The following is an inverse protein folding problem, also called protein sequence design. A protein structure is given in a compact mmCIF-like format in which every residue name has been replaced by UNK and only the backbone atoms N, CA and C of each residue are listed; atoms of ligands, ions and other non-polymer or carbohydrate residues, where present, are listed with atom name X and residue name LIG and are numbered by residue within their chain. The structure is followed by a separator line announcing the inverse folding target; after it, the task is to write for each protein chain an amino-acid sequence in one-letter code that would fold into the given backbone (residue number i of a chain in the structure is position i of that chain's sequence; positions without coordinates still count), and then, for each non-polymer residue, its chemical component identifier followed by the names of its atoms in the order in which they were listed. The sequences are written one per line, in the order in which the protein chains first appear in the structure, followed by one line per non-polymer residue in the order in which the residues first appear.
data_IF_947633775325
#
_entry.id   IF_947633775325
#
_cell.length_a   1.000
_cell.length_b   1.000
_cell.length_c   1.000
_cell.angle_alpha   90.00
_cell.angle_beta   90.00
_cell.angle_gamma   90.00
#
_symmetry.space_group_name_H-M   'P 1'
#
loop_
_entity.id
_entity.type
_entity.pdbx_description
1 polymer ?
#
# COMPACT_ATOMS: atom_id res chain seq x y z
N UNK A 1 -6.22 -21.58 -21.94
CA UNK A 1 -6.97 -20.19 -21.10
C UNK A 1 -7.91 -20.14 -20.58
N UNK A 2 -8.18 -19.59 -19.11
CA UNK A 2 -8.98 -19.87 -18.42
C UNK A 2 -10.00 -18.91 -18.60
N UNK A 3 -11.50 -19.24 -19.57
CA UNK A 3 -12.71 -19.22 -20.04
C UNK A 3 -13.80 -18.99 -19.11
N UNK A 4 -13.68 -18.04 -17.96
CA UNK A 4 -14.24 -17.61 -17.04
C UNK A 4 -14.45 -16.75 -17.22
N UNK A 5 -16.26 -15.64 -16.56
CA UNK A 5 -15.96 -14.53 -16.80
C UNK A 5 -15.33 -14.27 -15.57
N UNK A 6 -15.14 -12.53 -15.28
CA UNK A 6 -14.96 -12.07 -13.94
C UNK A 6 -15.34 -12.29 -12.76
N UNK A 7 -16.46 -11.99 -13.05
CA UNK A 7 -17.08 -11.96 -11.52
C UNK A 7 -17.47 -13.91 -11.17
N UNK A 8 -17.02 -14.43 -11.64
CA UNK A 8 -16.84 -15.90 -11.44
C UNK A 8 -15.35 -16.12 -10.67
N UNK A 9 -14.53 -15.51 -11.15
CA UNK A 9 -13.44 -16.10 -10.47
C UNK A 9 -12.51 -15.42 -9.34
N UNK A 10 -11.88 -16.23 -8.69
CA UNK A 10 -11.40 -16.12 -7.67
C UNK A 10 -9.84 -15.64 -7.53
N UNK A 11 -9.43 -15.36 -6.80
CA UNK A 11 -8.19 -14.99 -6.36
C UNK A 11 -7.11 -16.24 -7.56
N UNK A 12 -7.68 -17.35 -6.93
CA UNK A 12 -6.29 -18.34 -7.46
C UNK A 12 -6.31 -18.04 -9.17
N UNK A 13 -7.31 -18.31 -9.98
CA UNK A 13 -7.46 -18.19 -11.12
C UNK A 13 -6.60 -16.57 -12.05
N UNK A 14 -7.17 -15.57 -11.05
CA UNK A 14 -6.85 -14.05 -11.46
C UNK A 14 -4.98 -14.06 -11.40
N UNK A 15 -4.40 -14.59 -10.21
CA UNK A 15 -3.20 -15.13 -9.85
C UNK A 15 -2.57 -16.30 -11.25
N UNK A 16 -3.16 -17.00 -11.88
CA UNK A 16 -3.23 -17.98 -12.30
C UNK A 16 -3.04 -17.09 -13.84
N UNK A 17 -3.77 -16.09 -14.53
CA UNK A 17 -3.77 -14.95 -15.59
C UNK A 17 -2.72 -14.48 -15.55
N UNK A 18 -2.54 -13.51 -14.18
CA UNK A 18 -1.47 -12.69 -14.20
C UNK A 18 0.05 -13.15 -14.43
N UNK A 19 0.14 -14.78 -13.87
CA UNK A 19 1.72 -15.77 -14.08
C UNK A 19 1.92 -15.63 -15.84
N UNK A 20 0.66 -15.71 -16.42
CA UNK A 20 0.68 -16.09 -17.93
C UNK A 20 1.43 -14.39 -18.44
N UNK A 21 0.78 -13.59 -18.48
CA UNK A 21 0.72 -12.04 -18.59
C UNK A 21 2.18 -11.42 -18.25
N UNK A 22 2.65 -11.80 -17.49
CA UNK A 22 3.99 -11.05 -16.64
C UNK A 22 4.79 -11.41 -16.88
N UNK A 23 6.26 -10.77 -17.24
CA UNK A 23 7.26 -11.41 -17.38
C UNK A 23 7.92 -12.02 -16.41
N UNK A 24 8.97 -13.05 -16.58
CA UNK A 24 9.44 -13.60 -15.49
C UNK A 24 10.13 -12.86 -14.00
N UNK A 25 10.57 -11.81 -14.47
CA UNK A 25 11.41 -10.40 -13.94
C UNK A 25 10.47 -9.98 -13.13
N UNK A 26 9.08 -9.35 -13.89
CA UNK A 26 7.76 -8.69 -13.42
C UNK A 26 7.32 -10.16 -12.12
N UNK A 27 7.31 -11.09 -12.65
CA UNK A 27 6.48 -12.13 -11.64
C UNK A 27 7.03 -12.23 -10.28
N UNK A 28 8.46 -12.44 -10.57
CA UNK A 28 9.59 -12.62 -9.62
C UNK A 28 9.54 -11.45 -8.41
N UNK A 29 9.48 -9.77 -9.21
CA UNK A 29 9.32 -8.80 -8.65
C UNK A 29 8.22 -8.80 -7.56
N UNK A 30 6.73 -8.96 -8.15
CA UNK A 30 5.42 -9.00 -7.00
C UNK A 30 5.23 -10.12 -6.45
N UNK A 31 5.59 -11.72 -6.63
CA UNK A 31 5.50 -12.51 -6.15
C UNK A 31 6.83 -13.22 -5.75
N UNK A 32 7.59 -12.82 -5.54
CA UNK A 32 9.05 -13.36 -5.04
C UNK A 32 9.05 -12.68 -3.15
N UNK A 33 9.67 -13.34 -2.83
CA UNK A 33 9.84 -13.02 -1.11
C UNK A 33 11.32 -12.99 -1.17
N UNK A 34 11.85 -12.51 0.22
CA UNK A 34 12.96 -12.15 0.66
C UNK A 34 13.85 -13.60 1.44
N UNK A 35 15.14 -13.30 1.78
CA UNK A 35 16.21 -14.60 2.51
C UNK A 35 15.59 -16.19 2.05
N UNK A 36 15.29 -16.61 3.12
CA UNK A 36 14.82 -18.01 3.31
C UNK A 36 13.56 -17.39 2.97
N UNK A 37 12.48 -16.89 2.54
CA UNK A 37 11.22 -17.17 2.84
C UNK A 37 9.66 -17.20 3.79
N UNK A 38 11.06 -16.99 5.14
CA UNK A 38 9.54 -17.63 6.14
C UNK A 38 8.85 -17.11 6.57
N UNK A 39 9.05 -15.73 6.32
CA UNK A 39 7.58 -14.66 6.50
C UNK A 39 6.78 -14.79 5.48
N UNK A 40 7.04 -14.71 4.14
CA UNK A 40 6.43 -15.28 3.28
C UNK A 40 5.75 -16.64 3.43
N UNK A 41 6.03 -17.80 4.20
CA UNK A 41 5.27 -18.63 4.63
C UNK A 41 3.95 -18.73 5.29
N UNK A 42 4.83 -17.89 6.36
CA UNK A 42 4.20 -18.06 7.84
C UNK A 42 3.02 -16.97 7.91
N UNK A 43 2.85 -15.62 6.63
CA UNK A 43 1.59 -15.08 6.38
C UNK A 43 0.21 -15.61 6.22
N UNK A 44 -0.06 -16.13 5.25
CA UNK A 44 -0.99 -17.04 5.29
C UNK A 44 -1.18 -17.72 6.44
N UNK A 45 -0.41 -18.78 7.05
CA UNK A 45 -0.53 -19.64 8.07
C UNK A 45 -1.18 -18.85 9.01
N UNK A 46 -0.69 -17.09 9.25
CA UNK A 46 -1.06 -17.36 10.40
C UNK A 46 -2.97 -16.95 10.41
N UNK A 47 -3.31 -16.83 9.77
CA UNK A 47 -4.32 -16.52 9.66
C UNK A 47 -5.62 -18.25 10.24
N UNK A 48 -4.64 -18.89 10.01
CA UNK A 48 -5.23 -20.20 10.55
C UNK A 48 -5.56 -20.63 12.10
N UNK A 49 -5.07 -20.04 12.57
CA UNK A 49 -4.70 -19.43 13.90
C UNK A 49 -6.14 -18.62 14.98
N UNK A 50 -6.99 -18.06 13.60
CA UNK A 50 -7.78 -17.50 14.09
C UNK A 50 -9.38 -18.70 13.82
N UNK A 51 -10.19 -18.21 14.35
CA UNK A 51 -11.23 -18.99 14.19
C UNK A 51 -12.48 -18.06 14.28
N UNK A 52 -13.84 -17.82 13.72
CA UNK A 52 -14.98 -17.48 13.63
C UNK A 52 -15.51 -18.17 15.10
N UNK A 53 -16.56 -17.02 15.57
CA UNK A 53 -17.39 -17.62 16.86
C UNK A 53 -18.52 -17.78 16.26
N UNK A 54 -18.92 -18.88 15.42
CA UNK A 54 -20.17 -18.61 15.06
C UNK A 54 -21.33 -18.15 16.28
N UNK A 55 -22.38 -17.45 15.38
CA UNK A 55 -23.35 -16.95 16.09
C UNK A 55 -24.94 -17.38 15.51
N UNK A 56 -25.82 -17.93 15.27
CA UNK A 56 -26.55 -18.68 14.98
C UNK A 56 -28.56 -17.96 14.79
N UNK A 57 -28.22 -17.10 16.39
CA UNK A 57 -29.87 -16.23 16.44
C UNK A 57 -29.70 -15.04 15.89
N UNK A 58 -28.76 -14.55 14.96
CA UNK A 58 -29.08 -13.05 14.39
C UNK A 58 -29.27 -12.95 13.15
N UNK A 59 -30.49 -12.32 12.53
CA UNK A 59 -30.41 -11.88 11.36
C UNK A 59 -29.27 -11.49 10.61
N UNK A 60 -28.76 -12.15 9.59
CA UNK A 60 -27.75 -11.46 8.36
C UNK A 60 -27.37 -11.17 7.45
N UNK A 61 -29.16 -11.18 6.97
CA UNK A 61 -29.52 -11.19 5.66
C UNK A 61 -28.72 -10.36 4.69
N UNK A 62 -28.62 -9.07 5.09
CA UNK A 62 -28.31 -7.72 4.58
C UNK A 62 -27.50 -7.11 5.88
N UNK A 63 -25.87 -7.25 5.75
CA UNK A 63 -25.12 -6.92 6.54
C UNK A 63 -25.12 -5.67 5.99
N UNK A 64 -24.61 -4.99 6.92
CA UNK A 64 -23.70 -3.23 7.00
C UNK A 64 -22.46 -3.66 6.97
N UNK A 65 -21.81 -3.24 6.09
CA UNK A 65 -20.41 -3.61 5.55
C UNK A 65 -19.85 -2.43 5.51
N UNK A 66 -20.47 -0.98 5.58
CA UNK A 66 -19.95 0.62 5.53
C UNK A 66 -18.96 0.47 6.85
N UNK A 67 -18.07 1.39 6.63
CA UNK A 67 -17.02 1.72 7.90
C UNK A 67 -16.11 3.46 7.44
N UNK A 68 -15.90 3.77 8.14
CA UNK A 68 -15.74 5.42 7.97
C UNK A 68 -14.28 5.35 8.66
N UNK A 69 -13.57 6.17 7.83
CA UNK A 69 -11.85 6.29 7.67
C UNK A 69 -11.20 7.64 7.54
N UNK A 70 -10.28 8.48 8.05
CA UNK A 70 -10.63 9.82 7.53
C UNK A 70 -11.67 10.88 7.94
N UNK A 71 -12.72 10.70 8.40
CA UNK A 71 -13.77 11.21 7.96
C UNK A 71 -14.28 11.12 6.11
N UNK A 72 -14.09 9.92 6.06
CA UNK A 72 -14.33 9.09 4.82
C UNK A 72 -15.74 8.21 4.73
N UNK A 73 -17.04 8.01 4.35
CA UNK A 73 -17.71 6.95 4.30
C UNK A 73 -16.86 5.53 3.19
N UNK A 74 -17.16 4.83 3.54
CA UNK A 74 -16.62 3.50 2.67
C UNK A 74 -17.12 2.90 2.74
N UNK A 75 -18.28 1.96 1.01
CA UNK A 75 -18.78 0.92 1.22
C UNK A 75 -18.16 -0.01 1.65
N UNK A 76 -17.03 -0.22 1.49
CA UNK A 76 -16.87 -1.58 1.80
C UNK A 76 -15.38 -1.21 2.96
N UNK A 77 -14.82 -1.86 3.78
CA UNK A 77 -13.87 -2.01 4.73
C UNK A 77 -12.66 -2.70 4.42
N UNK A 78 -11.95 -1.85 2.47
CA UNK A 78 -10.99 -2.71 2.24
C UNK A 78 -10.17 -1.28 1.50
N UNK A 79 -9.04 -1.85 1.87
CA UNK A 79 -8.04 -0.32 1.51
C UNK A 79 -7.17 -0.68 0.44
N UNK A 80 -6.86 -0.38 -0.89
CA UNK A 80 -6.09 -0.46 -1.76
C UNK A 80 -4.32 -0.20 -1.32
N UNK A 81 -3.49 -1.33 -1.02
CA UNK A 81 -2.03 -0.92 -0.18
C UNK A 81 -1.46 -0.42 -1.79
N UNK A 82 -0.45 0.78 -1.22
CA UNK A 82 0.91 1.29 -1.84
C UNK A 82 1.53 0.29 -2.14
N UNK A 83 1.02 0.16 -3.86
CA UNK A 83 2.08 -0.63 -4.34
C UNK A 83 3.62 0.25 -5.30
N UNK A 84 4.24 0.03 -5.38
CA UNK A 84 5.16 0.74 -6.00
C UNK A 84 5.69 -0.34 -7.93
N UNK A 85 6.69 0.59 -8.29
CA UNK A 85 7.40 -0.57 -9.77
C UNK A 85 5.96 -1.39 -10.83
N UNK A 86 4.90 -0.98 -10.47
CA UNK A 86 4.04 -0.99 -11.71
C UNK A 86 4.45 -0.75 -13.08
N UNK A 87 5.32 -0.22 -13.41
CA UNK A 87 6.20 -0.06 -14.61
C UNK A 87 6.52 -1.40 -14.83
N UNK A 88 7.01 -2.03 -14.30
CA UNK A 88 7.51 -3.69 -14.93
C UNK A 88 6.16 -4.34 -15.30
N UNK A 89 4.93 -4.29 -15.29
CA UNK A 89 3.96 -5.25 -15.67
C UNK A 89 2.97 -3.94 -16.65
N UNK A 90 3.42 -2.78 -16.93
CA UNK A 90 2.98 -2.09 -18.47
C UNK A 90 2.74 -0.55 -18.44
N UNK A 91 2.53 0.33 -18.85
CA UNK A 91 2.29 1.94 -18.97
C UNK A 91 0.38 1.74 -18.29
N UNK A 92 0.34 3.00 -17.36
CA UNK A 92 -0.66 3.23 -16.83
C UNK A 92 -1.43 2.63 -16.16
N UNK A 93 -0.63 1.06 -15.45
CA UNK A 93 -0.59 0.15 -14.73
C UNK A 93 -1.46 0.64 -12.90
N UNK A 94 -1.00 1.86 -12.59
CA UNK A 94 -1.41 2.89 -11.44
C UNK A 94 -2.80 3.27 -11.57
N UNK A 95 -3.62 4.03 -13.25
CA UNK A 95 -4.48 4.20 -13.40
C UNK A 95 -5.37 3.26 -13.55
N UNK A 96 -5.11 2.13 -14.02
CA UNK A 96 -6.06 1.00 -13.75
C UNK A 96 -6.54 0.73 -12.47
N UNK A 97 -5.74 0.59 -11.43
CA UNK A 97 -5.41 0.47 -10.04
C UNK A 97 -6.60 1.23 -8.93
N UNK A 98 -5.99 3.17 -9.68
CA UNK A 98 -7.09 3.69 -9.16
C UNK A 98 -8.84 3.73 -9.55
N UNK A 99 -8.55 3.36 -10.80
CA UNK A 99 -10.27 2.77 -11.47
C UNK A 99 -10.56 1.83 -10.89
N UNK A 100 -10.04 0.93 -10.49
CA UNK A 100 -10.72 -0.18 -9.74
C UNK A 100 -11.19 0.22 -8.76
N UNK A 101 -10.79 0.87 -7.52
CA UNK A 101 -10.72 1.21 -6.31
C UNK A 101 -11.82 2.18 -6.33
N UNK A 102 -11.95 3.34 -7.43
CA UNK A 102 -13.05 4.22 -7.28
C UNK A 102 -14.70 3.02 -8.09
N UNK A 103 -14.42 2.08 -8.54
CA UNK A 103 -15.98 1.53 -9.07
C UNK A 103 -16.25 0.70 -7.86
N UNK A 104 -15.39 0.34 -6.85
CA UNK A 104 -15.96 -0.24 -5.70
C UNK A 104 -15.99 0.44 -4.03
N UNK A 105 -15.93 2.05 -4.37
CA UNK A 105 -15.42 2.56 -3.49
C UNK A 105 -14.13 2.50 -2.59
N UNK A 106 -13.24 2.07 -2.63
CA UNK A 106 -12.27 1.93 -2.24
C UNK A 106 -11.35 2.77 -1.49
N UNK A 107 -10.77 2.77 -0.36
CA UNK A 107 -9.98 4.39 -0.28
C UNK A 107 -8.74 3.49 -0.74
N UNK A 108 -7.74 4.19 -1.31
CA UNK A 108 -6.82 3.77 -2.16
C UNK A 108 -5.35 4.37 -1.30
N UNK A 109 -4.20 3.77 -1.15
CA UNK A 109 -2.83 3.77 -0.73
C UNK A 109 -1.74 4.33 -2.19
N UNK A 110 -1.39 5.28 -2.06
CA UNK A 110 -0.61 5.58 -3.24
C UNK A 110 1.18 5.47 -2.83
N UNK A 111 1.92 5.11 -3.73
CA UNK A 111 3.52 4.93 -3.60
C UNK A 111 4.40 5.88 -4.30
N UNK A 112 4.85 6.62 -3.98
CA UNK A 112 6.33 7.98 -3.81
C UNK A 112 7.35 6.84 -4.98
N UNK A 113 7.13 5.84 -5.20
CA UNK A 113 7.53 5.19 -5.29
C UNK A 113 7.44 4.22 -7.09
N UNK A 114 5.61 5.20 -7.17
CA UNK A 114 4.85 5.06 -8.18
C UNK A 114 6.02 5.86 -9.59
N UNK A 115 5.40 5.97 -10.65
CA UNK A 115 5.90 6.92 -11.81
C UNK A 115 4.70 8.10 -12.27
N UNK A 116 3.36 7.63 -11.56
CA UNK A 116 2.84 8.41 -11.14
C UNK A 116 2.62 9.66 -10.68
N UNK A 117 1.62 10.93 -10.61
CA UNK A 117 2.01 11.79 -10.14
C UNK A 117 1.07 11.97 -8.77
N UNK A 118 0.55 12.81 -7.93
CA UNK A 118 -0.56 12.78 -7.26
C UNK A 118 -1.72 13.31 -7.88
N UNK A 119 -1.60 14.20 -9.45
CA UNK A 119 -2.51 14.68 -10.01
C UNK A 119 -2.70 13.53 -10.64
N UNK A 120 -1.94 12.85 -11.28
CA UNK A 120 -2.83 11.61 -12.11
C UNK A 120 -3.72 10.62 -11.33
N UNK A 121 -3.32 10.40 -10.01
CA UNK A 121 -4.39 9.51 -9.46
C UNK A 121 -5.49 9.88 -9.10
N UNK A 122 -5.55 11.38 -8.88
CA UNK A 122 -6.87 12.19 -8.35
C UNK A 122 -7.47 12.09 -9.87
N UNK A 123 -7.07 12.36 -11.08
CA UNK A 123 -7.60 12.26 -12.36
C UNK A 123 -8.04 11.02 -12.62
N UNK A 124 -7.85 10.04 -12.06
CA UNK A 124 -8.20 8.44 -12.38
C UNK A 124 -9.21 7.93 -11.49
N UNK A 125 -8.96 8.60 -10.28
CA UNK A 125 -10.50 7.77 -9.08
C UNK A 125 -10.73 9.35 -8.25
N UNK A 126 -12.00 9.42 -8.04
CA UNK A 126 -12.96 10.26 -6.59
C UNK A 126 -12.50 9.37 -5.31
N UNK A 127 -12.43 8.37 -5.14
CA UNK A 127 -12.28 7.85 -4.25
C UNK A 127 -10.81 8.33 -2.95
N UNK A 128 -11.24 7.87 -1.93
CA UNK A 128 -10.47 8.69 -0.86
C UNK A 128 -8.87 8.51 -1.23
N UNK A 129 -8.00 9.26 -1.57
CA UNK A 129 -5.71 8.59 -1.57
C UNK A 129 -5.19 9.19 -0.34
N UNK A 130 -4.50 7.89 -0.01
CA UNK A 130 -3.76 8.58 1.01
C UNK A 130 -2.11 8.57 -0.01
N UNK A 131 -1.46 9.18 0.45
CA UNK A 131 -0.09 9.47 -0.32
C UNK A 131 0.91 8.83 0.45
N UNK A 132 1.74 8.03 0.52
CA UNK A 132 2.36 7.13 1.02
C UNK A 132 3.89 7.62 0.64
N UNK A 133 4.90 8.09 1.43
CA UNK A 133 6.16 8.81 1.03
C UNK A 133 7.49 7.88 1.68
N UNK A 134 8.60 7.65 1.08
CA UNK A 134 10.05 6.99 1.44
C UNK A 134 10.66 8.46 1.60
N UNK A 135 11.37 8.62 2.87
CA UNK A 135 12.30 9.58 3.63
C UNK A 135 13.65 9.61 3.34
N UNK A 136 14.30 8.73 2.08
CA UNK A 136 15.40 8.03 1.42
C UNK A 136 15.25 9.53 0.18
N UNK A 137 14.02 9.57 -0.37
CA UNK A 137 13.33 10.70 -1.12
C UNK A 137 14.47 12.05 -1.13
N UNK A 138 14.29 12.65 0.51
CA UNK A 138 14.53 13.93 0.97
C UNK A 138 13.43 14.85 1.46
N UNK A 139 13.45 15.33 2.34
CA UNK A 139 12.42 16.30 2.84
C UNK A 139 11.77 17.24 2.03
N UNK A 140 12.90 17.71 1.31
CA UNK A 140 12.25 18.95 -0.03
C UNK A 140 11.25 17.76 -1.19
N UNK A 141 10.95 17.20 -1.55
CA UNK A 141 10.84 16.28 -2.57
C UNK A 141 9.19 15.79 -1.49
N UNK A 142 9.28 15.55 -0.93
CA UNK A 142 8.23 14.73 -0.04
C UNK A 142 7.68 15.87 0.60
N UNK A 143 8.20 16.84 0.82
CA UNK A 143 6.97 18.60 1.05
C UNK A 143 6.52 18.90 -0.13
N UNK A 144 6.74 18.45 -1.47
CA UNK A 144 6.14 19.30 -2.42
C UNK A 144 5.31 18.37 -2.49
N UNK A 145 5.13 16.97 -2.37
CA UNK A 145 4.73 16.24 -2.62
C UNK A 145 2.96 15.86 -1.67
N UNK A 146 3.88 16.25 -0.27
CA UNK A 146 2.68 16.49 0.75
C UNK A 146 1.72 17.52 0.15
N UNK A 147 2.41 19.15 0.01
CA UNK A 147 1.63 20.01 -0.19
C UNK A 147 0.47 19.71 -1.68
N UNK A 148 1.27 19.27 -2.46
CA UNK A 148 0.12 18.44 -3.85
C UNK A 148 -0.88 17.90 -3.30
N UNK A 149 -0.78 16.69 -2.15
CA UNK A 149 -1.74 16.07 -2.27
C UNK A 149 -2.89 16.37 -0.83
N UNK A 150 -2.45 17.55 -0.46
CA UNK A 150 -3.41 18.62 0.44
C UNK A 150 -4.23 19.27 -0.58
N UNK A 151 -3.73 19.89 -1.29
CA UNK A 151 -4.24 20.99 -2.60
C UNK A 151 -5.44 20.00 -3.41
N UNK A 152 -4.80 18.69 -3.93
CA UNK A 152 -5.58 18.24 -4.14
C UNK A 152 -6.93 16.92 -3.29
N UNK A 153 -6.99 17.19 -2.00
CA UNK A 153 -7.85 17.08 -1.39
C UNK A 153 -7.61 15.39 -1.28
N UNK A 154 -6.55 14.97 -0.87
CA UNK A 154 -5.95 13.81 -0.20
C UNK A 154 -7.03 13.51 0.93
N UNK A 155 -7.36 12.40 1.77
CA UNK A 155 -7.75 11.51 2.76
C UNK A 155 -6.36 11.88 3.57
N UNK A 156 -5.62 11.80 3.55
CA UNK A 156 -4.29 11.27 4.82
C UNK A 156 -2.50 11.37 3.76
N UNK A 157 -1.86 11.48 3.99
CA UNK A 157 -0.56 11.34 3.67
C UNK A 157 0.36 10.34 5.42
N UNK A 158 1.43 10.08 4.47
CA UNK A 158 1.85 8.73 5.78
C UNK A 158 3.49 8.73 4.83
N UNK A 159 3.76 8.10 6.24
CA UNK A 159 5.14 6.90 5.69
C UNK A 159 5.40 5.99 6.02
N UNK A 160 6.28 5.86 4.97
CA UNK A 160 6.51 3.90 5.01
C UNK A 160 8.14 3.66 5.52
N UNK A 161 7.85 2.77 7.12
CA UNK A 161 9.14 2.57 7.76
C UNK A 161 9.70 1.22 7.63
N UNK A 162 9.50 0.51 6.93
CA UNK A 162 9.78 -1.01 6.91
C UNK A 162 10.59 -1.03 5.42
N UNK A 163 10.87 -0.21 5.00
CA UNK A 163 11.95 -0.57 3.77
C UNK A 163 13.72 0.20 4.41
N UNK A 164 14.00 -0.56 5.65
CA UNK A 164 15.18 -0.13 6.14
C UNK A 164 16.47 -0.89 5.26
N UNK A 165 16.55 -1.90 4.75
CA UNK A 165 17.19 -2.48 3.62
C UNK A 165 17.11 -3.10 2.63
N UNK A 166 17.55 -2.72 1.45
CA UNK A 166 17.69 -3.47 0.11
C UNK A 166 18.01 -5.05 0.60
N UNK A 167 17.52 -5.94 0.75
CA UNK A 167 17.72 -7.46 0.45
C UNK A 167 18.59 -7.86 -0.15
N UNK A 168 19.95 -8.83 -0.25
CA UNK A 168 20.92 -8.71 -1.03
C UNK A 168 20.53 -10.38 -1.93
N UNK A 169 19.41 -11.09 -0.91
CA UNK A 169 19.66 -12.92 -1.42
C UNK A 169 17.81 -13.17 -1.44
N UNK A 170 17.60 -13.98 -2.05
CA UNK A 170 16.02 -14.69 -2.40
C UNK A 170 15.62 -13.82 -3.55
N UNK A 171 14.27 -13.58 -4.37
CA UNK A 171 13.78 -13.29 -5.40
C UNK A 171 13.66 -11.81 -5.54
N UNK A 172 13.73 -11.23 -4.42
CA UNK A 172 14.03 -9.57 -4.84
C UNK A 172 15.39 -9.13 -5.59
N UNK A 173 14.40 -8.87 -6.86
CA UNK A 173 15.74 -7.33 -7.55
C UNK A 173 16.35 -6.43 -6.59
N UNK A 174 17.88 -6.39 -6.34
CA UNK A 174 17.97 -5.29 -5.83
C UNK A 174 17.43 -3.62 -6.86
N UNK A 175 17.06 -2.99 -6.23
CA UNK A 175 16.79 -2.29 -6.94
C UNK A 175 18.21 -0.82 -6.57
N UNK A 176 18.83 -0.68 -7.80
CA UNK A 176 19.93 -0.19 -8.17
C UNK A 176 19.33 1.28 -8.13
N UNK A 177 20.05 1.71 -7.80
CA UNK A 177 20.34 3.66 -8.49
C UNK A 177 20.77 3.72 -9.48
N UNK A 178 21.12 4.81 -10.53
CA UNK A 178 21.10 4.88 -11.81
C UNK A 178 22.32 5.12 -11.74
N UNK A 179 23.16 5.41 -10.73
CA UNK A 179 24.60 5.21 -11.03
C UNK A 179 25.52 3.82 -10.65
N UNK A 180 24.01 2.78 -10.75
CA UNK A 180 24.93 1.26 -10.45
C UNK A 180 24.89 0.80 -8.55
N UNK A 181 24.80 1.74 -7.89
CA UNK A 181 25.27 1.70 -6.42
C UNK A 181 23.56 0.50 -5.61
N UNK A 182 23.93 0.12 -4.63
CA UNK A 182 23.43 -0.83 -4.08
C UNK A 182 22.27 0.73 -3.46
N UNK A 183 20.89 0.94 -3.17
CA UNK A 183 19.89 1.90 -2.74
C UNK A 183 20.05 1.74 -1.03
N UNK A 184 21.14 2.46 -0.42
CA UNK A 184 20.50 2.92 1.14
C UNK A 184 19.50 2.37 1.73
N UNK A 185 19.08 2.09 2.50
CA UNK A 185 17.60 1.42 3.49
C UNK A 185 17.58 2.76 3.58
N UNK A 186 16.14 2.97 3.83
CA UNK A 186 15.51 4.35 4.48
C UNK A 186 15.63 3.94 5.66
N UNK A 187 16.21 5.04 6.69
CA UNK A 187 16.53 5.12 7.96
C UNK A 187 15.44 6.90 8.46
N UNK A 188 14.29 5.95 8.41
CA UNK A 188 12.74 6.60 9.28
C UNK A 188 13.48 6.85 10.46
N UNK A 189 13.02 7.86 11.14
CA UNK A 189 12.88 7.78 13.03
C UNK A 189 11.17 8.69 13.45
N UNK A 190 11.19 8.54 14.42
CA UNK A 190 9.65 9.32 15.15
C UNK A 190 9.85 10.82 14.61
N UNK A 191 11.20 11.12 14.97
CA UNK A 191 11.28 12.69 14.26
C UNK A 191 10.88 13.00 12.49
N UNK A 192 10.69 11.51 12.09
CA UNK A 192 9.86 12.41 10.79
C UNK A 192 8.70 12.14 10.40
N UNK A 193 8.07 11.42 11.59
CA UNK A 193 6.24 11.80 12.01
C UNK A 193 6.17 13.10 12.59
N UNK A 194 6.50 13.54 13.56
CA UNK A 194 6.82 14.63 13.74
C UNK A 194 7.16 15.52 13.13
N UNK A 195 8.17 15.71 11.93
CA UNK A 195 8.57 16.23 11.41
C UNK A 195 7.04 16.64 10.07
N UNK A 196 6.40 15.22 9.86
CA UNK A 196 5.63 15.35 8.59
C UNK A 196 4.52 15.81 9.35
N UNK A 197 4.00 15.76 10.70
CA UNK A 197 2.59 16.75 10.89
C UNK A 197 2.80 18.22 11.09
N UNK A 198 4.15 18.66 10.93
CA UNK A 198 4.27 19.94 10.72
C UNK A 198 3.83 20.25 8.93
N UNK A 199 3.96 19.37 8.62
CA UNK A 199 4.20 20.21 6.43
C UNK A 199 2.34 20.32 6.59
N UNK A 200 1.55 19.50 6.97
CA UNK A 200 0.19 19.16 6.73
C UNK A 200 -0.77 18.97 7.78
N UNK A 201 -2.30 19.16 7.72
CA UNK A 201 -3.19 19.19 8.40
C UNK A 201 -3.57 18.00 8.11
N UNK A 202 -3.41 17.33 6.78
CA UNK A 202 -3.99 15.92 6.93
C UNK A 202 -3.50 14.73 8.19
N UNK A 203 -4.19 13.86 8.33
CA UNK A 203 -3.50 12.99 9.00
C UNK A 203 -2.73 12.66 8.52
N UNK A 204 -2.11 11.55 9.36
CA UNK A 204 -0.16 11.03 9.13
C UNK A 204 -0.61 9.72 9.33
N UNK A 205 -0.33 8.78 8.38
CA UNK A 205 -0.15 7.28 8.24
C UNK A 205 0.79 6.85 8.95
N UNK A 206 1.32 5.64 9.56
CA UNK A 206 3.07 5.25 9.58
C UNK A 206 2.76 3.76 9.01
N UNK A 207 2.85 3.17 7.89
CA UNK A 207 3.29 2.13 7.54
C UNK A 207 4.07 1.55 7.88
N UNK A 208 4.27 -0.37 8.13
CA UNK A 208 5.29 -0.87 8.33
C UNK A 208 5.48 -1.23 9.79
N UNK A 209 4.71 -0.64 11.21
CA UNK A 209 4.64 -1.18 12.21
C UNK A 209 4.34 -2.81 12.55
N UNK A 210 5.26 -3.28 13.10
CA UNK A 210 5.02 -4.66 13.43
C UNK A 210 4.86 -4.99 14.78
N UNK A 211 5.21 -3.85 15.86
CA UNK A 211 4.91 -4.40 17.59
C UNK A 211 4.22 -3.57 18.12
N UNK A 212 3.85 -3.91 19.37
CA UNK A 212 3.52 -2.98 20.02
C UNK A 212 4.06 -1.70 20.75
N UNK A 213 4.97 -1.83 20.78
CA UNK A 213 6.54 -0.87 21.29
C UNK A 213 6.49 0.25 19.96
N UNK A 214 6.70 -0.25 19.07
CA UNK A 214 6.96 0.73 17.69
C UNK A 214 5.78 1.19 17.10
N UNK A 215 4.84 0.65 17.52
CA UNK A 215 2.81 1.44 17.75
C UNK A 215 2.84 2.34 18.68
N UNK A 216 3.25 2.30 20.08
CA UNK A 216 3.44 3.54 21.04
C UNK A 216 4.46 4.43 20.46
N UNK A 217 5.77 4.22 19.82
CA UNK A 217 6.85 5.18 19.35
C UNK A 217 5.68 5.64 18.48
N UNK A 218 5.10 5.39 17.45
CA UNK A 218 4.56 6.15 16.18
C UNK A 218 3.55 7.21 17.02
N UNK A 219 2.39 6.77 17.69
CA UNK A 219 1.46 7.41 18.07
C UNK A 219 1.91 8.66 19.29
N UNK A 220 2.81 8.40 19.61
CA UNK A 220 3.33 9.49 20.86
C UNK A 220 4.21 10.48 19.90
N UNK A 221 5.30 10.36 18.59
CA UNK A 221 5.01 10.57 17.57
C UNK A 221 4.43 11.48 16.54
N UNK A 222 3.04 11.35 17.03
CA UNK A 222 1.80 12.06 16.70
C UNK A 222 1.36 11.09 15.44
N UNK A 223 1.79 10.26 14.87
CA UNK A 223 0.88 9.65 14.02
C UNK A 223 -0.44 9.15 14.05
N UNK A 224 -1.28 9.45 13.23
CA UNK A 224 -2.76 9.48 13.40
C UNK A 224 -3.44 7.63 12.86
N UNK A 225 -2.83 6.98 12.18
CA UNK A 225 -2.58 5.73 12.13
C UNK A 225 -1.91 5.02 11.79
N UNK A 226 -1.96 3.83 11.79
CA UNK A 226 -0.63 2.68 11.62
C UNK A 226 -1.19 1.69 10.57
#
# INVERSE_FOLDING_TARGET
MIEKPLDQMGLRDLRAIARQQMTAEAWKHFNGAAETKATFHRNPRAFHKYLFRQKIFHDVADPDITTELFDHKLPIPAVVAPVGSFSLIGKQKEREVAEGADRVGAMMLVSQAAKSTPKDWRNATKAPIVFMAYMNRGREEISQYVKLSQDLGFAAVGITMDTLRPTKIGDVVPLSTKDGKPRRGQVASPKDIEWMKQQTTLPVVVKGIMGADDARVAVNAGADAL
#
